data_IF_282342379757
#
_entry.id   IF_282342379757
#
_cell.length_a   1.000
_cell.length_b   1.000
_cell.length_c   1.000
_cell.angle_alpha   90.00
_cell.angle_beta   90.00
_cell.angle_gamma   90.00
#
_symmetry.space_group_name_H-M   'P 1'
#
loop_
_entity.id
_entity.type
_entity.pdbx_description
1 polymer ?
#
# COMPACT_ATOMS: atom_id res chain seq x y z
N UNK A 1 -13.18 -1.51 -14.92
CA UNK A 1 -11.80 -2.29 -15.34
C UNK A 1 -12.54 -3.00 -14.45
N UNK A 2 -12.51 -4.22 -14.55
CA UNK A 2 -12.08 -5.48 -13.42
C UNK A 2 -10.66 -5.96 -13.48
N UNK A 3 -10.03 -5.62 -12.35
CA UNK A 3 -8.85 -6.40 -12.09
C UNK A 3 -8.19 -8.14 -12.74
N UNK A 4 -9.46 -8.26 -12.68
CA UNK A 4 -9.98 -9.89 -13.30
C UNK A 4 -9.70 -10.07 -14.44
N UNK A 5 -10.24 -9.11 -15.40
CA UNK A 5 -10.49 -9.32 -16.91
C UNK A 5 -9.08 -8.39 -17.28
N UNK A 6 -8.56 -7.95 -17.26
CA UNK A 6 -7.41 -6.95 -17.92
C UNK A 6 -6.26 -6.60 -16.78
N UNK A 7 -5.28 -7.32 -15.84
CA UNK A 7 -4.77 -6.91 -15.02
C UNK A 7 -3.76 -5.92 -15.31
N UNK A 8 -3.20 -5.82 -16.64
CA UNK A 8 -1.83 -5.02 -16.98
C UNK A 8 -2.59 -3.50 -17.37
N UNK A 9 -3.60 -3.31 -17.92
CA UNK A 9 -4.16 -2.24 -18.38
C UNK A 9 -4.93 -1.40 -16.81
N UNK A 10 -5.32 -2.38 -15.95
CA UNK A 10 -5.86 -2.02 -14.78
C UNK A 10 -4.53 -1.73 -13.83
N UNK A 11 -3.46 -2.40 -13.61
CA UNK A 11 -2.67 -1.87 -12.73
C UNK A 11 -1.83 -0.56 -13.51
N UNK A 12 -1.76 -0.53 -14.70
CA UNK A 12 -1.26 0.88 -15.68
C UNK A 12 -1.49 1.89 -15.13
N UNK A 13 -3.31 1.64 -15.00
CA UNK A 13 -4.18 3.03 -15.16
C UNK A 13 -3.76 3.40 -13.28
N UNK A 14 -3.71 2.36 -12.00
CA UNK A 14 -3.30 2.43 -11.00
C UNK A 14 -2.15 2.94 -10.47
N UNK A 15 -0.84 2.92 -11.67
CA UNK A 15 0.33 3.13 -11.48
C UNK A 15 0.52 4.66 -12.16
N UNK A 16 0.07 4.74 -13.00
CA UNK A 16 0.01 6.67 -13.50
C UNK A 16 -1.17 7.37 -12.60
N UNK A 17 -2.11 7.09 -12.31
CA UNK A 17 -2.72 7.77 -11.13
C UNK A 17 -1.85 7.82 -9.59
N UNK A 18 -1.41 6.78 -8.88
CA UNK A 18 -0.47 7.36 -7.76
C UNK A 18 1.03 8.00 -8.29
N UNK A 19 1.66 7.97 -9.32
CA UNK A 19 2.56 8.77 -9.74
C UNK A 19 2.28 10.42 -9.56
N UNK A 20 0.90 10.62 -10.35
CA UNK A 20 0.09 11.74 -10.72
C UNK A 20 0.07 12.59 -8.70
N UNK A 21 -0.38 12.23 -7.97
CA UNK A 21 -0.68 11.68 -6.89
C UNK A 21 0.55 12.26 -6.22
N UNK A 22 1.88 11.06 -5.99
CA UNK A 22 3.18 11.92 -5.76
C UNK A 22 3.73 12.83 -6.37
N UNK A 23 3.75 13.07 -7.43
CA UNK A 23 3.69 14.44 -8.14
C UNK A 23 3.41 16.03 -7.78
N UNK A 24 1.85 15.62 -7.56
CA UNK A 24 1.25 16.52 -6.48
C UNK A 24 1.48 16.64 -5.20
N UNK A 25 2.04 16.37 -4.78
CA UNK A 25 2.45 16.26 -3.44
C UNK A 25 4.02 16.54 -2.91
N UNK A 26 4.82 16.35 -3.87
CA UNK A 26 6.80 16.24 -3.89
C UNK A 26 6.81 16.63 -4.99
N UNK A 27 6.08 17.11 -6.21
CA UNK A 27 6.74 18.02 -7.71
C UNK A 27 7.18 16.60 -8.39
N UNK A 28 8.05 16.79 -9.90
CA UNK A 28 8.01 15.99 -10.54
C UNK A 28 9.51 15.18 -9.80
N UNK A 29 9.06 13.52 -10.65
CA UNK A 29 9.67 12.79 -10.19
C UNK A 29 11.61 12.66 -10.85
N UNK A 30 11.35 13.34 -11.83
CA UNK A 30 12.75 13.27 -12.30
C UNK A 30 13.65 13.75 -11.67
N UNK A 31 14.92 12.44 -11.73
CA UNK A 31 16.20 12.62 -10.74
C UNK A 31 16.26 11.90 -9.08
N UNK A 32 14.73 11.60 -9.08
CA UNK A 32 14.45 11.30 -7.35
C UNK A 32 14.66 9.60 -7.69
N UNK A 33 14.91 9.40 -6.28
CA UNK A 33 15.29 7.92 -5.73
C UNK A 33 14.04 7.61 -4.97
N UNK A 34 13.68 6.77 -6.02
CA UNK A 34 11.94 6.08 -5.30
C UNK A 34 12.10 4.64 -4.54
N UNK A 35 11.66 4.58 -3.53
CA UNK A 35 11.58 2.86 -3.15
C UNK A 35 10.70 2.68 -2.89
N UNK A 36 10.25 1.66 -3.79
CA UNK A 36 8.69 0.74 -4.24
C UNK A 36 8.59 -0.41 -3.21
N UNK A 37 8.09 -0.13 -2.01
CA UNK A 37 8.11 -1.75 -0.79
C UNK A 37 7.00 -2.72 -0.81
N UNK A 38 6.96 -3.81 -1.66
CA UNK A 38 5.82 -4.45 -1.87
C UNK A 38 4.85 -4.45 -3.01
N UNK A 39 5.76 -3.68 -3.98
CA UNK A 39 5.32 -3.85 -5.24
C UNK A 39 5.09 -4.71 -6.31
N UNK A 40 4.92 -6.22 -5.88
CA UNK A 40 4.64 -7.28 -6.61
C UNK A 40 4.93 -7.19 -8.13
N UNK A 41 4.37 -7.41 -9.24
CA UNK A 41 5.17 -7.50 -10.90
C UNK A 41 5.62 -6.04 -11.03
N UNK A 42 5.63 -4.88 -10.02
CA UNK A 42 6.35 -3.89 -10.26
C UNK A 42 5.74 -2.78 -11.48
N UNK A 43 4.77 -2.35 -11.52
CA UNK A 43 3.89 -1.64 -12.52
C UNK A 43 4.09 -0.26 -12.28
N UNK A 44 4.35 0.08 -10.41
CA UNK A 44 4.98 1.16 -10.24
C UNK A 44 5.85 2.23 -10.21
N UNK A 45 6.93 0.81 -9.70
CA UNK A 45 8.17 0.73 -10.16
C UNK A 45 8.59 1.25 -11.31
N UNK A 46 8.02 0.55 -12.34
CA UNK A 46 8.23 0.90 -14.11
C UNK A 46 7.39 2.19 -14.42
N UNK A 47 6.21 2.46 -14.14
CA UNK A 47 5.58 3.79 -14.24
C UNK A 47 6.59 5.01 -13.38
N UNK A 48 7.46 4.61 -12.41
CA UNK A 48 7.81 5.90 -11.80
C UNK A 48 9.26 6.07 -12.90
N UNK A 49 9.79 5.06 -13.13
CA UNK A 49 10.87 5.17 -13.89
C UNK A 49 10.55 5.69 -14.91
N UNK A 50 9.31 5.62 -15.66
CA UNK A 50 9.26 6.27 -17.30
C UNK A 50 8.94 7.68 -16.86
N UNK A 51 8.99 7.96 -15.43
CA UNK A 51 8.75 9.63 -15.24
C UNK A 51 9.87 10.59 -15.18
N UNK A 52 11.33 9.35 -15.00
CA UNK A 52 12.67 9.60 -15.44
C UNK A 52 13.03 9.66 -13.70
N UNK A 53 12.22 8.72 -12.40
CA UNK A 53 12.93 8.70 -11.47
C UNK A 53 13.93 7.61 -11.49
N UNK A 54 14.93 7.22 -10.23
CA UNK A 54 15.59 6.14 -10.03
C UNK A 54 14.85 5.55 -8.89
N UNK A 55 13.77 4.36 -9.63
CA UNK A 55 12.88 3.53 -8.71
C UNK A 55 13.65 2.34 -8.60
N UNK A 56 13.78 1.57 -7.11
CA UNK A 56 13.93 -0.41 -7.01
C UNK A 56 12.82 -0.14 -6.03
N UNK A 57 12.48 -1.94 -6.91
CA UNK A 57 11.11 -1.98 -6.27
C UNK A 57 12.07 -3.42 -5.00
N UNK A 58 11.36 -3.62 -3.76
CA UNK A 58 11.60 -4.45 -2.90
C UNK A 58 10.15 -4.89 -2.60
N UNK A 59 10.76 -6.58 -2.98
CA UNK A 59 9.28 -7.66 -2.79
C UNK A 59 9.83 -8.76 -2.24
N UNK A 60 9.37 -9.34 -0.68
CA UNK A 60 9.50 -10.54 -0.24
C UNK A 60 9.29 -11.70 -1.11
N UNK A 61 7.98 -11.81 -1.88
CA UNK A 61 7.36 -12.98 -2.46
C UNK A 61 8.11 -12.95 -4.02
N UNK A 62 8.44 -14.45 -3.96
CA UNK A 62 8.97 -14.19 -5.50
C UNK A 62 8.17 -14.62 -6.56
N UNK A 63 7.23 -15.10 -5.93
CA UNK A 63 5.86 -15.68 -6.87
C UNK A 63 4.87 -14.33 -7.39
N UNK A 64 5.25 -13.18 -6.88
CA UNK A 64 4.27 -11.83 -6.59
C UNK A 64 5.23 -11.15 -8.04
N UNK A 65 6.45 -11.24 -7.59
CA UNK A 65 6.98 -10.59 -8.84
C UNK A 65 6.83 -11.13 -10.59
N UNK A 66 6.54 -12.33 -10.56
CA UNK A 66 6.28 -12.70 -11.56
C UNK A 66 7.44 -13.66 -12.70
N UNK A 67 7.07 -14.00 -13.78
CA UNK A 67 7.88 -14.46 -14.66
C UNK A 67 8.62 -13.32 -15.13
N UNK A 68 8.65 -12.01 -15.28
CA UNK A 68 9.62 -10.98 -15.73
C UNK A 68 9.78 -9.81 -14.55
N UNK A 69 10.61 -9.80 -13.68
CA UNK A 69 10.46 -8.99 -12.89
C UNK A 69 11.44 -7.69 -13.22
N UNK A 70 10.70 -6.40 -12.91
CA UNK A 70 11.60 -5.22 -13.27
C UNK A 70 13.35 -5.57 -12.93
N UNK A 71 14.09 -5.04 -13.67
CA UNK A 71 15.40 -4.72 -13.79
C UNK A 71 15.94 -4.27 -12.07
N UNK A 72 16.54 -4.81 -11.57
CA UNK A 72 16.95 -4.02 -10.50
C UNK A 72 16.08 -4.15 -9.29
N UNK A 73 15.33 -5.14 -8.94
CA UNK A 73 14.10 -5.90 -8.50
C UNK A 73 15.10 -6.72 -7.26
N UNK A 74 14.93 -6.55 -6.05
CA UNK A 74 15.50 -6.95 -4.99
C UNK A 74 14.36 -7.61 -3.84
N UNK A 75 14.73 -9.05 -3.60
CA UNK A 75 14.10 -9.80 -2.55
C UNK A 75 14.13 -9.24 -1.02
N UNK A 76 13.44 -8.52 -0.69
CA UNK A 76 13.78 -7.88 1.00
C UNK A 76 12.48 -8.16 1.76
N UNK A 77 12.58 -8.29 2.67
CA UNK A 77 11.46 -7.86 3.77
C UNK A 77 11.08 -6.70 4.22
N UNK A 78 10.28 -6.09 3.97
CA UNK A 78 10.38 -4.58 4.05
C UNK A 78 10.02 -4.38 6.21
N UNK A 79 10.30 -5.07 6.64
CA UNK A 79 10.57 -5.01 7.83
C UNK A 79 12.03 -4.55 8.06
N UNK A 80 13.01 -4.93 7.09
CA UNK A 80 14.59 -4.70 6.80
C UNK A 80 14.73 -4.52 5.97
N UNK A 81 14.84 -3.54 4.86
CA UNK A 81 15.67 -3.46 3.90
C UNK A 81 16.85 -3.16 4.11
N UNK A 82 17.44 -3.53 3.09
CA UNK A 82 18.81 -3.23 2.77
C UNK A 82 19.32 -2.10 2.20
N UNK A 83 19.15 -1.05 2.98
CA UNK A 83 19.05 0.48 2.54
C UNK A 83 19.82 0.89 3.72
N UNK A 84 20.61 2.06 2.75
CA UNK A 84 21.23 3.16 4.23
C UNK A 84 19.90 4.14 4.89
N UNK A 85 19.70 5.00 6.20
CA UNK A 85 18.56 5.79 6.20
C UNK A 85 18.64 7.18 5.23
N UNK A 86 17.90 7.36 5.24
CA UNK A 86 17.27 8.81 4.38
C UNK A 86 17.89 8.65 2.97
N UNK A 87 17.73 7.39 2.42
CA UNK A 87 18.51 7.47 0.68
C UNK A 87 17.33 7.60 0.23
N UNK A 88 16.08 7.81 0.24
CA UNK A 88 14.94 7.62 -0.23
C UNK A 88 14.27 8.93 -0.54
N UNK A 89 14.19 9.88 -1.20
CA UNK A 89 13.45 11.10 -1.66
C UNK A 89 12.07 10.69 -1.40
N UNK A 90 11.10 9.46 -1.99
CA UNK A 90 10.01 9.05 -1.98
C UNK A 90 10.33 7.30 -1.70
N UNK A 91 9.34 7.44 -0.38
CA UNK A 91 9.51 5.49 -0.36
C UNK A 91 7.46 5.65 -0.82
N UNK A 92 7.48 4.47 -1.46
CA UNK A 92 6.32 4.22 -1.77
C UNK A 92 5.57 2.72 -1.60
N UNK A 93 4.44 2.84 -1.06
CA UNK A 93 4.11 1.18 -0.28
C UNK A 93 2.47 1.34 -0.41
N UNK A 94 2.47 0.82 -1.56
CA UNK A 94 0.54 0.26 -2.08
C UNK A 94 0.13 -0.62 -2.16
N UNK A 95 -1.02 -0.69 -1.35
CA UNK A 95 -1.64 -2.22 -0.96
C UNK A 95 -1.05 -3.25 0.15
N UNK A 96 -0.04 -2.68 0.81
CA UNK A 96 0.85 -3.75 1.86
C UNK A 96 0.50 -3.72 2.80
N UNK A 97 0.12 -2.62 3.51
CA UNK A 97 0.12 -2.24 5.32
C UNK A 97 -0.89 -3.68 5.59
N UNK A 98 -2.29 -4.46 4.93
CA UNK A 98 -3.38 -5.10 5.35
C UNK A 98 -2.36 -6.59 5.34
N UNK A 99 -1.61 -6.58 4.63
CA UNK A 99 -0.14 -7.69 4.41
C UNK A 99 0.77 -7.95 5.13
N UNK A 100 1.30 -7.23 6.44
CA UNK A 100 1.91 -6.86 7.03
C UNK A 100 1.62 -6.85 8.39
N UNK A 101 2.21 -7.98 9.52
CA UNK A 101 1.85 -8.40 10.85
C UNK A 101 2.24 -7.70 12.10
N UNK A 102 3.32 -6.61 11.76
CA UNK A 102 3.89 -5.30 12.63
C UNK A 102 3.01 -4.24 12.01
N UNK A 103 2.45 -3.32 11.65
CA UNK A 103 2.35 -2.37 10.89
C UNK A 103 2.94 -1.18 11.56
N UNK A 104 3.19 -1.17 12.65
CA UNK A 104 4.51 -0.56 13.08
C UNK A 104 5.87 -0.15 12.81
N UNK A 105 5.98 -1.27 13.11
CA UNK A 105 7.61 -1.80 12.50
C UNK A 105 8.01 -1.39 11.18
N UNK A 106 6.99 -2.12 10.45
CA UNK A 106 7.44 -1.63 9.14
C UNK A 106 7.14 -0.43 8.49
N UNK A 107 6.70 0.61 9.19
CA UNK A 107 6.08 2.10 8.77
C UNK A 107 7.65 2.59 9.34
N UNK A 108 8.38 2.35 10.44
CA UNK A 108 9.22 2.93 10.91
C UNK A 108 9.98 2.58 9.95
N UNK A 109 10.18 1.33 9.31
CA UNK A 109 11.37 0.84 8.11
C UNK A 109 10.79 2.11 6.91
N UNK A 110 9.46 1.78 6.32
CA UNK A 110 9.90 3.06 5.49
C UNK A 110 9.96 4.55 6.00
N UNK A 111 9.93 4.87 7.38
CA UNK A 111 10.46 6.14 7.77
C UNK A 111 12.17 6.02 8.00
N UNK A 112 12.51 4.93 8.45
CA UNK A 112 14.24 5.28 8.08
C UNK A 112 14.57 5.45 7.16
N UNK A 113 14.27 4.78 5.79
CA UNK A 113 14.74 4.50 4.39
C UNK A 113 14.56 6.09 3.69
N UNK A 114 13.45 6.74 4.20
CA UNK A 114 12.93 8.22 3.11
C UNK A 114 13.91 8.66 4.27
N UNK A 115 14.67 9.92 3.65
CA UNK A 115 15.36 11.05 3.97
C UNK A 115 14.09 11.92 4.40
N UNK A 116 15.01 12.95 5.73
CA UNK A 116 14.28 14.27 6.31
C UNK A 116 13.55 14.78 5.27
N UNK A 117 12.42 15.13 5.28
CA UNK A 117 11.67 16.29 4.15
C UNK A 117 11.14 15.15 3.35
N UNK A 118 11.52 14.07 3.59
CA UNK A 118 11.46 13.12 1.95
C UNK A 118 9.68 12.39 2.10
N UNK A 119 8.97 12.43 0.90
CA UNK A 119 7.30 11.70 1.18
C UNK A 119 7.61 10.21 1.19
N UNK A 120 6.68 9.78 2.41
CA UNK A 120 6.02 8.38 2.25
C UNK A 120 4.44 8.27 1.71
N UNK A 121 4.43 7.58 0.93
CA UNK A 121 3.09 7.28 0.46
C UNK A 121 2.51 5.89 0.57
N UNK A 122 1.72 6.01 1.61
CA UNK A 122 1.39 4.80 2.13
C UNK A 122 -0.47 4.29 1.86
N UNK A 123 -0.92 3.13 1.08
CA UNK A 123 -1.73 2.92 1.26
C UNK A 123 -2.54 1.50 1.64
N UNK A 124 -3.87 1.19 1.94
CA UNK A 124 -3.87 -0.11 2.33
C UNK A 124 -5.58 -0.37 1.86
N UNK A 125 -5.67 -1.68 2.18
CA UNK A 125 -7.40 -1.76 1.79
C UNK A 125 -7.92 -2.10 3.36
N UNK A 126 -9.05 -1.17 3.58
CA UNK A 126 -9.61 -1.67 5.18
C UNK A 126 -10.15 -2.62 5.19
N UNK A 127 -10.18 -3.43 6.65
CA UNK A 127 -10.85 -4.84 6.71
C UNK A 127 -12.33 -4.41 6.30
N UNK A 128 -12.76 -3.60 7.01
CA UNK A 128 -14.60 -3.26 7.27
C UNK A 128 -15.01 -2.49 6.00
N UNK A 129 -13.96 -2.66 4.75
CA UNK A 129 -14.86 -2.09 3.15
C UNK A 129 -15.40 -3.10 2.91
N UNK A 130 -16.13 -4.05 1.82
CA UNK A 130 -16.73 -4.35 0.84
C UNK A 130 -15.53 -5.08 0.19
N UNK A 131 -14.40 -4.98 0.18
CA UNK A 131 -12.93 -5.25 -0.02
C UNK A 131 -11.84 -5.80 0.49
N UNK A 132 -12.32 -5.98 2.18
CA UNK A 132 -11.06 -6.03 3.16
C UNK A 132 -11.54 -7.64 3.05
N UNK A 133 -12.08 -8.02 2.98
CA UNK A 133 -11.92 -9.68 2.77
C UNK A 133 -11.02 -9.97 1.32
N UNK A 134 -10.41 -9.51 0.62
CA UNK A 134 -9.82 -9.46 -0.31
C UNK A 134 -10.97 -10.84 -1.67
N UNK A 135 -10.25 -11.90 -2.32
CA UNK A 135 -10.82 -12.40 -2.76
C UNK A 135 -12.67 -13.58 -2.50
N UNK A 136 -12.51 -13.26 -0.92
CA UNK A 136 -13.34 -13.90 0.00
C UNK A 136 -14.36 -12.86 0.60
N UNK A 137 -14.30 -11.77 -0.38
CA UNK A 137 -15.45 -10.44 -0.12
C UNK A 137 -16.33 -10.53 -0.73
N UNK A 138 -17.97 -9.96 0.17
CA UNK A 138 -18.08 -9.78 1.03
C UNK A 138 -18.11 -10.84 2.01
N UNK A 139 -17.97 -11.63 2.19
CA UNK A 139 -18.06 -12.81 3.19
C UNK A 139 -17.62 -13.00 4.57
N UNK A 140 -16.23 -12.07 4.22
CA UNK A 140 -15.45 -11.83 5.64
C UNK A 140 -15.93 -11.02 7.05
N UNK A 141 -17.65 -10.57 6.27
CA UNK A 141 -18.07 -9.97 7.20
C UNK A 141 -18.83 -10.99 8.85
N UNK A 142 -18.93 -12.06 8.29
CA UNK A 142 -19.51 -13.32 8.41
C UNK A 142 -18.46 -14.21 9.58
N UNK A 143 -17.31 -13.91 8.98
CA UNK A 143 -16.12 -14.67 9.79
C UNK A 143 -15.08 -15.45 8.46
N UNK A 144 -13.62 -14.88 8.88
CA UNK A 144 -13.04 -15.51 7.81
C UNK A 144 -12.65 -17.19 7.24
N UNK A 145 -13.46 -17.96 8.30
CA UNK A 145 -13.03 -19.57 8.26
C UNK A 145 -14.36 -19.77 7.26
N UNK A 146 -15.65 -19.10 7.83
CA UNK A 146 -16.55 -19.07 6.69
C UNK A 146 -17.02 -18.76 5.59
N UNK A 147 -16.27 -17.73 5.53
CA UNK A 147 -15.76 -17.09 3.84
C UNK A 147 -14.77 -17.54 3.25
N UNK A 148 -13.92 -18.02 3.89
CA UNK A 148 -13.09 -18.79 2.76
C UNK A 148 -13.63 -20.67 2.49
N UNK A 149 -14.31 -21.19 3.36
CA UNK A 149 -15.13 -22.19 3.32
C UNK A 149 -16.02 -22.03 2.13
N UNK A 150 -16.62 -21.18 1.95
CA UNK A 150 -17.54 -20.46 0.79
C UNK A 150 -16.93 -20.63 -0.45
N UNK A 151 -15.59 -19.70 -0.53
CA UNK A 151 -14.52 -19.65 -1.18
C UNK A 151 -14.52 -20.83 -2.33
N UNK A 152 -13.72 -21.38 -1.26
CA UNK A 152 -13.50 -23.12 -1.56
C UNK A 152 -14.56 -24.01 -2.36
N UNK A 153 -15.61 -24.14 -1.74
CA UNK A 153 -16.88 -24.72 -2.23
C UNK A 153 -17.57 -24.16 -3.82
N UNK A 154 -17.20 -22.69 -3.91
CA UNK A 154 -17.69 -21.99 -5.37
C UNK A 154 -16.71 -22.28 -6.41
N UNK A 155 -15.51 -22.14 -6.20
CA UNK A 155 -14.31 -21.67 -7.05
C UNK A 155 -13.79 -22.87 -7.18
N UNK A 156 -14.08 -24.54 -6.11
CA UNK A 156 -13.15 -25.37 -5.96
C UNK A 156 -11.26 -24.87 -5.84
N UNK A 157 -11.23 -23.78 -5.63
CA UNK A 157 -9.47 -22.93 -5.47
C UNK A 157 -9.49 -22.99 -3.89
N UNK A 158 -8.54 -23.19 -3.43
CA UNK A 158 -7.76 -22.72 -1.77
C UNK A 158 -8.05 -21.12 -2.01
N UNK A 159 -8.13 -20.31 -1.09
CA UNK A 159 -8.06 -18.56 -1.18
C UNK A 159 -6.69 -18.87 -1.03
N UNK A 160 -6.17 -17.71 -1.44
CA UNK A 160 -4.73 -16.74 -1.69
C UNK A 160 -4.22 -16.64 -0.31
N UNK A 161 -5.49 -16.06 0.57
CA UNK A 161 -5.09 -14.85 2.11
C UNK A 161 -5.52 -15.58 2.91
N UNK A 162 -5.24 -15.55 3.41
CA UNK A 162 -5.42 -16.24 4.90
C UNK A 162 -5.39 -15.11 6.19
N UNK A 163 -6.61 -14.94 6.86
CA UNK A 163 -6.35 -14.03 8.00
C UNK A 163 -5.43 -14.30 9.34
N UNK A 164 -4.58 -13.39 9.93
CA UNK A 164 -3.38 -14.21 11.04
C UNK A 164 -2.40 -14.76 9.91
N UNK A 165 -2.41 -14.33 9.07
CA UNK A 165 -0.66 -14.78 8.66
C UNK A 165 -0.32 -14.44 7.03
N UNK A 166 -1.16 -14.13 6.60
CA UNK A 166 -0.88 -13.15 5.14
C UNK A 166 -1.70 -12.46 4.48
N UNK A 167 -2.87 -11.74 5.48
CA UNK A 167 -3.96 -10.72 5.36
C UNK A 167 -4.54 -10.40 7.00
N UNK A 168 -4.07 -9.41 7.49
CA UNK A 168 -4.49 -8.32 8.55
C UNK A 168 -5.42 -7.62 8.85
N UNK A 169 -6.23 -8.16 9.82
CA UNK A 169 -7.29 -7.38 9.94
C UNK A 169 -7.23 -5.31 10.16
N UNK A 170 -6.70 -4.50 9.23
CA UNK A 170 -6.65 -3.28 9.07
C UNK A 170 -7.17 -2.43 9.48
N UNK A 171 -7.45 -1.28 10.33
CA UNK A 171 -8.74 -0.28 11.10
C UNK A 171 -8.13 0.63 10.08
N UNK A 172 -8.91 1.91 9.80
CA UNK A 172 -8.31 3.14 10.00
C UNK A 172 -8.00 3.76 10.83
N UNK A 173 -8.78 3.99 11.90
CA UNK A 173 -9.07 4.46 13.03
C UNK A 173 -7.69 3.91 13.85
N UNK A 174 -7.16 2.59 13.75
CA UNK A 174 -5.80 2.25 14.56
C UNK A 174 -4.78 2.94 13.90
N UNK A 175 -4.65 2.54 12.75
CA UNK A 175 -3.86 2.94 11.68
C UNK A 175 -3.54 4.61 11.93
N UNK A 176 -4.41 5.63 11.88
CA UNK A 176 -4.25 6.67 12.23
C UNK A 176 -4.02 7.57 13.56
N UNK A 177 -4.07 6.59 14.38
CA UNK A 177 -3.63 6.62 16.18
C UNK A 177 -2.46 6.45 15.76
N UNK A 178 -1.64 5.38 16.01
CA UNK A 178 -0.57 4.79 15.27
C UNK A 178 0.69 5.77 15.01
N UNK A 179 0.02 6.39 13.67
CA UNK A 179 0.71 7.54 12.92
C UNK A 179 1.05 8.91 13.68
N UNK A 180 -0.08 9.14 13.69
CA UNK A 180 -0.46 10.23 14.78
C UNK A 180 0.46 10.41 16.42
N UNK A 181 0.63 8.84 16.74
CA UNK A 181 1.48 8.83 17.92
C UNK A 181 3.39 8.84 17.64
N UNK A 182 3.48 9.02 16.50
CA UNK A 182 5.18 9.47 15.51
C UNK A 182 5.68 10.40 16.15
N UNK A 183 6.63 10.81 16.16
CA UNK A 183 7.34 11.80 15.98
C UNK A 183 8.15 12.12 15.24
N UNK A 184 8.52 10.97 14.09
CA UNK A 184 9.04 10.81 13.07
C UNK A 184 8.77 11.21 11.98
N UNK A 185 7.71 11.39 11.59
CA UNK A 185 6.14 11.40 10.49
C UNK A 185 5.50 12.61 10.92
N UNK A 186 5.00 13.06 9.58
CA UNK A 186 3.83 14.21 9.48
C UNK A 186 2.65 14.04 8.77
N UNK A 187 1.26 13.71 8.93
CA UNK A 187 0.27 13.38 8.19
C UNK A 187 0.33 14.53 7.58
N UNK A 188 0.34 14.90 6.44
CA UNK A 188 0.08 15.24 4.96
C UNK A 188 -1.28 15.67 4.52
N UNK A 189 -1.88 13.91 4.02
CA UNK A 189 -3.08 13.76 3.71
C UNK A 189 -3.18 12.85 4.36
N UNK A 190 -4.67 12.90 4.35
CA UNK A 190 -5.08 11.22 4.51
C UNK A 190 -6.55 11.18 4.24
N UNK A 191 -6.80 10.35 2.96
CA UNK A 191 -7.93 10.63 2.26
C UNK A 191 -8.44 8.90 1.89
N UNK A 192 -9.58 8.87 1.27
CA UNK A 192 -9.84 7.86 0.15
C UNK A 192 -9.48 7.79 -0.80
N UNK A 193 -8.40 6.60 -1.41
CA UNK A 193 -7.77 6.77 -2.32
C UNK A 193 -8.64 7.01 -3.99
N UNK A 194 -10.03 6.12 -3.81
CA UNK A 194 -10.56 5.49 -5.18
C UNK A 194 -11.57 6.80 -4.83
N UNK A 195 -12.02 7.42 -3.84
CA UNK A 195 -13.52 8.38 -3.84
C UNK A 195 -12.80 9.76 -4.23
N UNK A 196 -12.68 10.72 -4.88
CA UNK A 196 -12.17 11.61 -5.09
C UNK A 196 -13.23 12.94 -4.70
N UNK A 197 -14.65 12.37 -4.36
CA UNK A 197 -16.03 13.17 -3.53
C UNK A 197 -15.54 12.76 -2.35
N UNK A 198 -15.51 13.81 -1.48
CA UNK A 198 -15.53 13.79 0.12
C UNK A 198 -14.52 12.90 0.62
N UNK A 199 -13.37 12.98 -0.12
CA UNK A 199 -12.31 11.77 0.40
C UNK A 199 -11.38 11.94 1.92
N UNK A 200 -11.62 13.41 1.81
CA UNK A 200 -10.33 14.02 3.12
C UNK A 200 -11.93 13.75 4.42
N UNK A 201 -12.99 14.30 3.93
CA UNK A 201 -13.90 14.11 4.88
C UNK A 201 -14.70 13.10 5.36
N UNK A 202 -14.58 12.20 4.49
CA UNK A 202 -14.83 10.64 5.21
C UNK A 202 -13.98 10.16 6.36
N UNK A 203 -12.73 10.61 5.96
CA UNK A 203 -11.54 9.86 6.80
C UNK A 203 -11.70 10.80 8.21
N UNK A 204 -12.41 12.09 8.36
CA UNK A 204 -12.50 12.78 9.87
C UNK A 204 -13.75 12.43 10.23
N UNK A 205 -14.83 10.99 10.02
CA UNK A 205 -16.05 10.63 10.43
C UNK A 205 -15.94 9.59 11.39
N UNK A 206 -15.46 9.54 12.49
CA UNK A 206 -15.37 8.32 13.79
C UNK A 206 -16.00 7.10 13.14
N UNK A 207 -15.89 5.81 12.92
CA UNK A 207 -16.87 5.07 12.71
C UNK A 207 -17.32 5.02 11.11
N UNK A 208 -17.87 5.60 10.18
CA UNK A 208 -18.21 6.36 9.07
C UNK A 208 -16.75 5.61 8.16
N UNK A 209 -16.02 6.18 8.27
CA UNK A 209 -14.36 5.75 7.59
C UNK A 209 -14.41 4.65 7.63
N UNK A 210 -14.39 3.80 8.70
CA UNK A 210 -14.28 2.33 8.56
C UNK A 210 -14.73 1.62 7.54
N UNK A 211 -16.26 1.94 7.13
CA UNK A 211 -17.28 1.20 6.20
C UNK A 211 -17.31 1.94 4.90
N UNK A 212 -16.98 3.72 4.83
CA UNK A 212 -17.25 4.23 3.72
C UNK A 212 -15.89 4.54 2.94
N UNK A 213 -14.62 4.49 3.56
CA UNK A 213 -13.17 4.30 3.09
C UNK A 213 -12.94 3.05 2.52
N UNK A 214 -12.70 2.34 1.35
CA UNK A 214 -12.21 1.11 0.73
C UNK A 214 -10.95 1.19 0.89
N UNK A 215 -10.35 2.15 0.87
CA UNK A 215 -9.21 2.31 0.55
C UNK A 215 -8.21 2.98 1.22
N UNK A 216 -7.63 3.48 2.28
CA UNK A 216 -6.69 4.68 3.14
C UNK A 216 -5.72 5.37 2.53
N UNK A 217 -5.57 6.41 1.77
CA UNK A 217 -4.32 6.86 1.01
C UNK A 217 -3.79 7.99 2.29
N UNK A 218 -2.52 7.51 3.14
CA UNK A 218 -2.09 8.21 3.63
C UNK A 218 -0.61 9.09 3.30
N UNK A 219 -0.53 10.17 2.76
CA UNK A 219 1.13 11.01 2.58
C UNK A 219 1.28 11.36 3.57
N UNK A 220 2.49 11.29 4.10
CA UNK A 220 3.51 11.06 5.21
C UNK A 220 4.61 12.33 4.79
N UNK A 221 5.48 13.25 5.80
CA UNK A 221 6.09 13.56 5.78
C UNK A 221 7.50 13.12 6.64
N UNK A 222 8.82 12.89 6.14
CA UNK A 222 9.11 12.38 6.94
C UNK A 222 10.10 14.10 7.80
N UNK A 223 9.76 13.69 9.20
CA UNK A 223 10.14 14.81 10.42
C UNK A 223 11.90 14.76 10.00
N UNK A 224 12.50 16.05 10.27
CA UNK A 224 14.10 16.08 10.31
C UNK A 224 14.21 15.96 11.83
N UNK A 225 15.55 15.13 12.41
CA UNK A 225 15.95 14.20 13.36
C UNK A 225 15.85 15.06 14.56
#
# INVERSE_FOLDING_TARGET
>A
MREQDDPEACYSLLARDAADQVEAYDGPLAGRTVVDVGGGSGYFTEEFRRRGAHAYLFEPDLGELGAKPPDGAVVADGYLLPLRDGVADVTFSSNVLEHVADPGTFLSELARVTRPGGLLYVSFTNWLSPWGGHEWAPWHYLGAERARARYRRRTGRAAKHTLGENLFAVHIGATLRQVRARDDVEIVSARSRYWPFLAETVVKVPGLREFATWNLLLILRRCPP
#
